data_IF_029136610294
#
_entry.id   IF_029136610294
#
_cell.length_a   1.000
_cell.length_b   1.000
_cell.length_c   1.000
_cell.angle_alpha   90.00
_cell.angle_beta   90.00
_cell.angle_gamma   90.00
#
_symmetry.space_group_name_H-M   'P 1'
#
loop_
_entity.id
_entity.type
_entity.pdbx_description
1 polymer ?
#
# COMPACT_ATOMS: atom_id res chain seq x y z
N UNK A 1 28.87 -2.85 -30.63
CA UNK A 1 28.59 -1.32 -29.86
C UNK A 1 27.20 -0.69 -30.29
N UNK A 2 26.54 -0.84 -29.42
CA UNK A 2 25.14 0.11 -30.24
C UNK A 2 25.42 1.57 -29.47
N UNK A 3 24.24 2.28 -30.02
CA UNK A 3 24.08 3.57 -29.88
C UNK A 3 24.36 3.81 -28.30
N UNK A 4 23.55 3.23 -27.72
CA UNK A 4 23.62 3.59 -26.15
C UNK A 4 25.03 3.09 -25.75
N UNK A 5 25.71 2.06 -25.59
CA UNK A 5 27.53 2.13 -25.48
C UNK A 5 28.05 3.05 -25.95
N UNK A 6 27.97 3.63 -26.72
CA UNK A 6 29.06 4.89 -26.94
C UNK A 6 28.02 5.59 -26.55
N UNK A 7 27.14 6.37 -26.58
CA UNK A 7 26.51 7.65 -25.49
C UNK A 7 26.99 7.64 -24.18
N UNK A 8 26.76 6.60 -23.83
CA UNK A 8 26.68 6.27 -22.18
C UNK A 8 28.13 5.35 -21.42
N UNK A 9 29.23 5.08 -22.28
CA UNK A 9 30.42 5.21 -21.74
C UNK A 9 31.31 5.69 -21.05
N UNK A 10 31.35 6.87 -20.89
CA UNK A 10 31.92 7.94 -19.89
C UNK A 10 31.24 7.59 -18.46
N UNK A 11 29.75 7.00 -18.32
CA UNK A 11 29.12 7.28 -16.93
C UNK A 11 29.29 6.33 -16.10
N UNK A 12 30.57 6.18 -15.72
CA UNK A 12 30.87 5.02 -14.61
C UNK A 12 30.19 5.08 -13.14
N UNK A 13 29.58 3.70 -13.45
CA UNK A 13 28.94 3.59 -11.85
C UNK A 13 29.96 3.26 -10.86
N UNK A 14 29.09 3.92 -9.53
CA UNK A 14 30.16 3.94 -8.35
C UNK A 14 29.93 3.31 -7.75
N UNK A 15 31.51 2.57 -6.88
CA UNK A 15 30.95 1.35 -6.00
C UNK A 15 29.74 1.31 -4.84
N UNK A 16 29.37 0.85 -4.28
CA UNK A 16 28.36 0.77 -3.21
C UNK A 16 28.57 0.09 -1.77
N UNK A 17 27.93 0.65 -0.77
CA UNK A 17 28.15 -0.20 0.58
C UNK A 17 26.85 -0.57 1.19
N UNK A 18 26.96 -1.88 1.04
CA UNK A 18 25.53 -2.63 1.84
C UNK A 18 25.54 -1.61 3.20
N UNK A 19 24.22 -1.25 3.64
CA UNK A 19 23.93 -0.92 4.61
C UNK A 19 22.59 -1.48 5.53
N UNK A 20 22.52 -1.44 6.42
CA UNK A 20 21.32 -2.33 7.80
C UNK A 20 21.00 -0.55 8.53
N UNK A 21 19.11 -0.75 7.99
CA UNK A 21 18.21 0.43 8.53
C UNK A 21 17.37 -0.20 9.47
N UNK A 22 17.90 0.15 10.54
CA UNK A 22 16.81 -0.12 12.06
C UNK A 22 15.64 0.84 11.75
N UNK A 23 14.74 0.52 12.06
CA UNK A 23 13.50 0.99 12.01
C UNK A 23 12.65 0.44 13.39
N UNK A 24 11.71 1.69 13.96
CA UNK A 24 10.50 1.49 15.23
C UNK A 24 10.06 -0.41 14.79
N UNK A 25 10.48 -1.56 15.54
CA UNK A 25 10.10 -2.75 15.64
C UNK A 25 9.15 -3.06 16.76
N UNK A 26 8.63 -2.00 17.52
CA UNK A 26 7.29 -2.40 18.38
C UNK A 26 6.41 -3.01 18.00
N UNK A 27 6.10 -3.95 18.57
CA UNK A 27 4.85 -4.51 18.07
C UNK A 27 3.87 -5.19 18.90
N UNK A 28 2.47 -6.03 18.60
CA UNK A 28 1.77 -6.69 19.47
C UNK A 28 1.77 -8.06 19.24
N UNK A 29 2.26 -8.66 20.93
CA UNK A 29 2.81 -10.58 20.58
C UNK A 29 1.23 -10.97 20.75
N UNK A 30 0.21 -10.40 21.28
CA UNK A 30 -0.86 -11.27 21.74
C UNK A 30 -2.08 -10.44 21.24
N UNK A 31 -2.02 -11.10 20.15
CA UNK A 31 -2.99 -10.21 19.31
C UNK A 31 -4.24 -10.01 19.52
N UNK A 32 -4.79 -11.69 19.97
CA UNK A 32 -6.19 -11.86 20.50
C UNK A 32 -6.24 -11.44 21.90
N UNK A 33 -5.62 -11.43 23.14
CA UNK A 33 -5.67 -10.37 24.11
C UNK A 33 -5.92 -8.87 24.08
N UNK A 34 -5.28 -8.31 22.68
CA UNK A 34 -5.52 -7.00 22.29
C UNK A 34 -6.82 -6.65 21.33
N UNK A 35 -6.89 -7.53 20.61
CA UNK A 35 -8.29 -7.56 20.13
C UNK A 35 -9.86 -7.15 21.48
N UNK A 36 -9.20 -8.55 22.09
CA UNK A 36 -10.32 -8.13 23.50
C UNK A 36 -10.28 -7.26 24.12
N UNK A 37 -8.99 -6.15 24.17
CA UNK A 37 -9.17 -5.14 25.79
C UNK A 37 -9.26 -4.20 24.48
N UNK A 38 -9.11 -4.15 23.13
CA UNK A 38 -9.35 -3.18 22.36
C UNK A 38 -11.33 -3.27 22.38
N UNK A 39 -12.19 -4.23 22.21
CA UNK A 39 -13.59 -4.22 22.05
C UNK A 39 -14.13 -4.05 24.02
N UNK A 40 -13.68 -4.13 24.55
CA UNK A 40 -13.83 -3.46 25.88
C UNK A 40 -14.14 -1.98 25.91
N UNK A 41 -13.59 -1.11 25.40
CA UNK A 41 -13.98 0.24 25.23
C UNK A 41 -15.57 0.43 25.20
N UNK A 42 -15.64 1.19 25.90
CA UNK A 42 -16.96 1.70 25.65
C UNK A 42 -18.03 2.54 24.33
N UNK A 43 -19.44 2.20 24.17
CA UNK A 43 -19.59 2.13 22.68
C UNK A 43 -19.35 1.21 21.66
N UNK A 44 -18.87 -0.10 22.02
CA UNK A 44 -18.31 -1.31 21.49
C UNK A 44 -18.99 -2.50 21.37
N UNK A 45 -18.29 -3.43 22.03
CA UNK A 45 -18.99 -4.37 22.42
C UNK A 45 -20.18 -4.44 23.50
N UNK A 46 -19.98 -3.61 23.84
CA UNK A 46 -21.28 -3.27 25.03
C UNK A 46 -22.43 -3.15 23.96
N UNK A 47 -22.02 -2.52 22.97
CA UNK A 47 -23.59 -2.12 22.35
C UNK A 47 -23.99 -3.30 21.37
N UNK A 48 -23.59 -4.89 20.95
CA UNK A 48 -23.99 -5.49 20.56
C UNK A 48 -24.93 -6.33 21.36
N UNK A 49 -26.03 -6.81 20.87
CA UNK A 49 -27.12 -7.12 21.90
C UNK A 49 -27.41 -8.98 21.29
N UNK A 50 -27.48 -9.77 22.35
CA UNK A 50 -27.55 -11.08 22.38
C UNK A 50 -28.04 -11.53 20.60
N UNK A 51 -28.03 -12.63 20.10
CA UNK A 51 -28.98 -12.38 18.89
C UNK A 51 -28.94 -12.21 17.78
N UNK A 52 -27.72 -10.47 17.81
CA UNK A 52 -27.69 -9.66 16.81
C UNK A 52 -27.13 -10.58 15.66
N UNK A 53 -27.25 -10.10 14.86
CA UNK A 53 -26.47 -10.44 13.34
C UNK A 53 -25.15 -9.70 13.31
N UNK A 54 -23.91 -9.72 12.97
CA UNK A 54 -22.74 -8.99 13.35
C UNK A 54 -22.18 -9.10 11.75
N UNK A 55 -22.01 -8.07 11.20
CA UNK A 55 -21.07 -8.16 9.80
C UNK A 55 -19.75 -7.92 10.39
N UNK A 56 -18.85 -8.72 10.03
CA UNK A 56 -17.58 -7.93 10.02
C UNK A 56 -16.99 -8.02 9.06
N UNK A 57 -16.06 -7.09 8.48
CA UNK A 57 -15.51 -7.42 7.11
C UNK A 57 -13.83 -7.47 7.10
N UNK A 58 -13.64 -8.06 5.73
CA UNK A 58 -12.07 -8.70 5.36
C UNK A 58 -11.55 -7.89 4.52
N UNK A 59 -10.59 -7.27 4.12
CA UNK A 59 -9.82 -6.74 3.14
C UNK A 59 -9.34 -7.36 2.24
N UNK A 60 -8.65 -6.84 1.05
CA UNK A 60 -7.95 -7.53 0.16
C UNK A 60 -6.38 -7.03 0.20
N UNK A 61 -5.84 -6.67 0.92
CA UNK A 61 -4.16 -6.44 1.04
C UNK A 61 -3.60 -7.70 2.41
N UNK A 62 -3.14 -7.92 1.90
CA UNK A 62 -2.42 -8.80 3.31
C UNK A 62 -2.35 -8.04 4.92
N UNK A 63 -2.71 -8.06 5.32
CA UNK A 63 -2.73 -7.42 6.55
C UNK A 63 -2.03 -8.65 7.83
N UNK A 64 -1.08 -7.84 8.63
CA UNK A 64 -0.27 -9.15 9.59
C UNK A 64 -1.63 -9.34 10.75
N UNK A 65 -1.37 -10.66 10.90
CA UNK A 65 -2.70 -11.34 11.39
C UNK A 65 -3.91 -11.43 11.32
N UNK A 66 -4.07 -11.06 10.12
CA UNK A 66 -5.40 -11.06 9.82
C UNK A 66 -6.60 -11.60 9.93
N UNK A 67 -5.98 -13.42 9.96
CA UNK A 67 -6.96 -14.38 10.35
C UNK A 67 -6.89 -14.21 11.77
N UNK A 68 -6.01 -14.42 12.49
CA UNK A 68 -5.67 -14.28 14.22
C UNK A 68 -7.06 -12.92 14.39
N UNK A 69 -6.69 -11.97 13.68
CA UNK A 69 -7.66 -10.85 14.20
C UNK A 69 -9.28 -10.88 14.06
N UNK A 70 -9.69 -11.22 12.87
CA UNK A 70 -10.90 -11.19 12.67
C UNK A 70 -11.56 -12.76 13.47
N UNK A 71 -10.60 -13.60 14.04
CA UNK A 71 -11.21 -14.63 14.62
C UNK A 71 -11.43 -14.58 16.14
N UNK A 72 -10.73 -13.70 16.35
CA UNK A 72 -10.40 -13.18 17.97
C UNK A 72 -11.86 -12.21 17.49
N UNK A 73 -12.08 -11.16 16.87
CA UNK A 73 -13.21 -10.42 16.83
C UNK A 73 -14.69 -11.49 16.95
N UNK A 74 -14.26 -12.60 15.68
CA UNK A 74 -15.62 -13.77 16.36
C UNK A 74 -16.08 -13.83 17.32
N UNK A 75 -15.18 -14.52 17.97
CA UNK A 75 -14.83 -15.04 19.76
C UNK A 75 -15.56 -13.90 20.58
N UNK A 76 -14.95 -12.60 20.30
CA UNK A 76 -16.07 -11.90 21.29
C UNK A 76 -17.14 -11.07 20.74
N UNK A 77 -17.39 -11.22 19.46
CA UNK A 77 -19.45 -11.55 19.59
C UNK A 77 -19.67 -12.55 19.43
N UNK A 78 -19.58 -13.49 19.67
CA UNK A 78 -19.95 -14.83 20.24
C UNK A 78 -20.15 -15.18 22.16
N UNK A 79 -19.00 -14.56 22.86
CA UNK A 79 -18.85 -13.96 23.86
C UNK A 79 -20.42 -13.68 24.26
N UNK A 80 -20.80 -12.39 23.55
CA UNK A 80 -22.03 -11.57 24.30
C UNK A 80 -23.22 -12.31 23.29
N UNK A 81 -23.15 -13.27 22.85
CA UNK A 81 -24.25 -14.58 22.29
C UNK A 81 -24.79 -13.50 20.81
N UNK A 82 -24.16 -12.96 20.20
CA UNK A 82 -24.44 -12.61 19.23
C UNK A 82 -23.71 -13.65 17.34
N UNK A 83 -24.19 -13.45 16.75
CA UNK A 83 -23.97 -14.04 15.29
C UNK A 83 -23.08 -13.25 14.45
N UNK A 84 -22.03 -13.53 14.96
CA UNK A 84 -20.91 -13.35 13.86
C UNK A 84 -21.13 -13.75 12.04
N UNK A 85 -21.08 -12.72 11.02
CA UNK A 85 -20.50 -13.25 9.84
C UNK A 85 -19.56 -12.31 8.73
N UNK A 86 -18.79 -12.77 7.79
CA UNK A 86 -18.15 -11.98 7.46
C UNK A 86 -18.15 -12.15 6.01
N UNK A 87 -18.08 -10.73 5.50
CA UNK A 87 -17.75 -10.27 4.27
C UNK A 87 -16.39 -9.91 3.69
N UNK A 88 -16.12 -10.00 2.25
CA UNK A 88 -15.13 -9.56 1.66
C UNK A 88 -15.64 -8.00 1.30
N UNK A 89 -14.59 -7.22 1.97
CA UNK A 89 -14.77 -5.91 1.47
C UNK A 89 -13.59 -5.17 0.70
N UNK A 90 -13.65 -5.05 -0.38
CA UNK A 90 -12.36 -4.91 -1.38
C UNK A 90 -12.35 -4.33 -2.46
N UNK A 91 -14.10 -3.53 -2.89
CA UNK A 91 -14.65 -2.59 -3.62
C UNK A 91 -14.83 -3.62 -5.05
N UNK A 92 -13.66 -3.28 -6.08
CA UNK A 92 -13.67 -4.09 -7.19
C UNK A 92 -12.57 -4.65 -7.75
N UNK A 93 -11.53 -5.00 -6.63
CA UNK A 93 -10.87 -6.19 -6.58
C UNK A 93 -10.79 -7.35 -7.01
N UNK A 94 -10.24 -8.79 -7.35
CA UNK A 94 -10.62 -9.85 -7.77
C UNK A 94 -11.70 -9.64 -9.23
N UNK A 95 -11.30 -8.68 -10.01
CA UNK A 95 -12.46 -8.78 -11.19
C UNK A 95 -13.88 -8.40 -10.60
N UNK A 96 -13.99 -7.78 -9.90
CA UNK A 96 -15.44 -7.49 -9.55
C UNK A 96 -16.19 -8.98 -9.30
N UNK A 97 -15.58 -10.14 -8.70
CA UNK A 97 -16.25 -11.13 -8.69
C UNK A 97 -16.38 -11.71 -7.36
N UNK A 98 -17.63 -12.34 -6.98
CA UNK A 98 -17.78 -12.59 -5.29
C UNK A 98 -16.98 -13.50 -4.83
N UNK A 99 -16.67 -14.31 -6.16
CA UNK A 99 -16.10 -15.90 -5.60
C UNK A 99 -14.44 -15.69 -5.49
N UNK A 100 -14.10 -14.41 -6.69
CA UNK A 100 -13.12 -14.07 -6.71
C UNK A 100 -12.57 -13.18 -5.66
N UNK A 101 -13.59 -12.41 -4.60
CA UNK A 101 -13.09 -11.98 -3.56
C UNK A 101 -12.98 -12.69 -2.15
N UNK A 102 -13.88 -13.95 -2.52
CA UNK A 102 -13.77 -14.88 -0.96
C UNK A 102 -12.05 -15.53 -1.19
N UNK A 103 -12.12 -16.06 -2.18
CA UNK A 103 -10.63 -16.66 -2.38
C UNK A 103 -9.56 -15.97 -2.20
N UNK A 104 -9.70 -14.55 -2.50
CA UNK A 104 -8.47 -13.94 -1.52
C UNK A 104 -8.69 -13.82 -0.03
N UNK A 105 -9.55 -13.51 0.39
CA UNK A 105 -9.70 -13.76 2.26
C UNK A 105 -9.38 -14.94 2.34
N UNK A 106 -9.90 -16.18 1.94
CA UNK A 106 -9.66 -17.40 1.97
C UNK A 106 -8.25 -17.69 1.95
N UNK A 107 -7.21 -17.14 1.00
CA UNK A 107 -5.95 -17.14 0.84
C UNK A 107 -4.90 -16.80 1.90
N UNK A 108 -5.52 -15.78 2.71
CA UNK A 108 -5.12 -14.96 3.97
C UNK A 108 -5.58 -15.80 4.89
N UNK A 109 -6.12 -17.13 5.23
CA UNK A 109 -6.78 -17.85 6.17
C UNK A 109 -7.91 -17.93 6.26
N UNK A 110 -8.99 -16.59 6.07
CA UNK A 110 -10.03 -15.98 6.64
C UNK A 110 -11.00 -16.89 5.83
N UNK A 111 -11.27 -18.23 6.10
CA UNK A 111 -11.67 -19.26 6.03
C UNK A 111 -13.51 -19.50 6.91
N UNK A 112 -14.56 -20.24 6.62
CA UNK A 112 -15.78 -20.45 7.79
C UNK A 112 -15.25 -21.18 8.62
N UNK A 113 -14.02 -22.10 8.68
CA UNK A 113 -13.68 -23.07 9.66
C UNK A 113 -12.88 -22.22 10.50
N UNK A 114 -11.94 -22.19 9.89
CA UNK A 114 -10.92 -20.97 10.92
C UNK A 114 -11.66 -19.69 11.40
N UNK A 115 -12.65 -19.08 10.68
CA UNK A 115 -13.34 -18.12 11.79
C UNK A 115 -14.46 -18.97 12.99
N UNK A 116 -14.97 -20.02 12.31
CA UNK A 116 -15.78 -20.21 12.71
C UNK A 116 -17.14 -19.52 12.68
N UNK A 117 -17.43 -19.14 11.78
CA UNK A 117 -18.20 -17.80 11.36
C UNK A 117 -18.50 -18.13 9.63
N UNK A 118 -19.89 -17.85 8.51
CA UNK A 118 -20.13 -18.02 7.55
C UNK A 118 -19.59 -17.10 6.85
N UNK A 119 -18.92 -17.17 5.70
CA UNK A 119 -18.56 -16.19 5.01
C UNK A 119 -19.74 -15.84 3.76
N UNK A 120 -20.05 -14.56 3.77
CA UNK A 120 -21.66 -14.27 2.62
C UNK A 120 -20.25 -13.10 1.56
N UNK A 121 -20.56 -13.74 0.59
CA UNK A 121 -19.99 -12.42 -0.47
C UNK A 121 -20.71 -12.80 -1.54
N UNK A 122 -20.90 -11.18 -2.00
CA UNK A 122 -21.43 -10.96 -2.99
C UNK A 122 -21.57 -9.49 -3.11
N UNK A 123 -21.63 -9.25 -4.79
CA UNK A 123 -20.87 -7.85 -5.46
C UNK A 123 -22.37 -6.96 -5.43
N UNK A 124 -23.59 -7.32 -4.98
CA UNK A 124 -24.76 -6.25 -4.76
C UNK A 124 -24.56 -5.74 -3.93
N UNK A 125 -25.53 -4.61 -4.07
CA UNK A 125 -25.04 -2.89 -3.00
C UNK A 125 -26.77 -2.15 -3.00
N UNK A 126 -26.49 -1.89 -1.88
CA UNK A 126 -28.15 -0.79 -2.22
C UNK A 126 -27.85 0.66 -1.96
N UNK A 127 -28.21 1.30 -2.46
CA UNK A 127 -27.85 3.23 -2.36
C UNK A 127 -28.74 2.93 -1.05
N UNK A 128 -27.65 3.69 0.00
CA UNK A 128 -28.05 3.92 1.01
C UNK A 128 -28.74 5.84 1.32
N UNK A 129 -27.77 6.49 1.08
CA UNK A 129 -27.86 8.08 0.43
C UNK A 129 -27.54 8.42 -0.47
N UNK A 130 -27.25 9.82 -1.03
CA UNK A 130 -26.79 10.40 -1.98
C UNK A 130 -25.79 11.43 -1.56
N UNK A 131 -24.48 12.13 -1.78
CA UNK A 131 -23.97 12.80 -1.45
C UNK A 131 -24.33 14.23 -1.72
N UNK A 132 -23.75 15.11 -1.27
CA UNK A 132 -23.62 16.81 -1.73
C UNK A 132 -23.78 16.91 -3.13
N UNK A 133 -23.03 16.26 -3.55
CA UNK A 133 -22.93 16.45 -5.45
C UNK A 133 -23.72 15.82 -6.03
N UNK A 134 -24.76 14.60 -5.35
CA UNK A 134 -25.61 13.68 -5.59
C UNK A 134 -25.17 12.67 -6.20
N UNK A 135 -24.35 12.23 -5.90
CA UNK A 135 -23.31 10.74 -6.14
C UNK A 135 -24.24 9.93 -5.15
N UNK A 136 -23.85 8.70 -5.66
CA UNK A 136 -24.75 7.19 -5.03
C UNK A 136 -23.86 7.27 -4.06
N UNK A 137 -24.44 6.92 -2.73
CA UNK A 137 -23.85 5.96 -1.66
C UNK A 137 -24.01 4.67 -1.11
N UNK A 138 -23.02 3.58 -1.98
CA UNK A 138 -23.76 2.13 -1.52
C UNK A 138 -23.12 1.48 -0.82
N UNK A 139 -23.86 0.44 0.02
CA UNK A 139 -23.54 -0.35 0.84
C UNK A 139 -23.87 -2.05 0.54
N UNK A 140 -22.45 -2.93 0.58
CA UNK A 140 -22.85 -4.42 0.60
C UNK A 140 -24.06 -4.84 1.15
N UNK A 141 -25.38 -5.37 0.07
CA UNK A 141 -26.45 -6.01 0.38
C UNK A 141 -26.39 -6.66 2.18
N UNK A 142 -25.56 -7.30 2.35
CA UNK A 142 -25.42 -8.37 3.85
C UNK A 142 -25.26 -7.24 4.78
N UNK A 143 -24.07 -6.39 4.59
CA UNK A 143 -24.09 -5.49 5.67
C UNK A 143 -25.18 -4.49 5.75
N UNK A 144 -25.66 -3.82 4.89
CA UNK A 144 -26.70 -3.46 5.05
C UNK A 144 -28.39 -3.94 5.86
N UNK A 145 -28.23 -5.17 5.53
CA UNK A 145 -29.40 -6.24 6.31
C UNK A 145 -28.80 -6.75 7.63
N UNK A 146 -27.67 -6.89 8.27
CA UNK A 146 -26.86 -6.92 9.33
C UNK A 146 -27.49 -5.71 10.58
N UNK A 147 -27.64 -6.65 11.48
CA UNK A 147 -28.04 -5.64 12.89
C UNK A 147 -26.85 -4.59 13.28
N UNK A 148 -25.63 -4.89 12.96
CA UNK A 148 -24.39 -4.48 13.65
C UNK A 148 -23.49 -4.65 12.61
N UNK A 149 -22.88 -3.49 12.82
CA UNK A 149 -21.60 -3.53 12.04
C UNK A 149 -20.42 -3.64 12.50
N UNK A 150 -18.71 -4.36 11.97
CA UNK A 150 -17.68 -4.22 12.50
C UNK A 150 -16.59 -4.20 11.28
N UNK A 151 -16.43 -2.88 10.65
CA UNK A 151 -15.51 -2.39 9.60
C UNK A 151 -14.34 -2.87 10.35
N UNK A 152 -13.07 -3.58 9.72
CA UNK A 152 -11.80 -4.11 10.09
C UNK A 152 -11.11 -2.89 8.82
N UNK A 153 -9.91 -1.91 9.03
CA UNK A 153 -9.21 -1.77 8.24
C UNK A 153 -7.80 -1.76 8.45
N UNK A 154 -6.57 -1.48 8.01
CA UNK A 154 -5.42 -1.30 8.01
C UNK A 154 -5.69 0.48 7.88
N UNK A 155 -5.40 1.58 8.64
CA UNK A 155 -5.04 2.70 8.76
C UNK A 155 -3.39 2.61 8.50
N UNK A 156 -3.10 4.08 7.33
CA UNK A 156 -2.02 4.00 6.73
C UNK A 156 -1.88 5.04 5.39
N UNK A 157 -0.86 5.69 4.96
CA UNK A 157 -0.99 6.57 4.39
C UNK A 157 -1.23 5.76 2.67
N UNK A 158 -2.04 6.70 2.03
CA UNK A 158 -2.91 6.13 0.68
C UNK A 158 -1.57 6.64 -0.34
N UNK A 159 -1.35 5.83 -1.59
CA UNK A 159 -0.25 5.89 -2.42
C UNK A 159 -0.92 6.57 -3.68
N UNK A 160 -2.33 7.02 -4.12
CA UNK A 160 -2.64 8.22 -4.92
C UNK A 160 -3.44 9.15 -4.42
N UNK A 161 -3.84 9.12 -3.15
CA UNK A 161 -4.07 10.43 -2.30
C UNK A 161 -3.89 10.99 -0.92
N UNK A 162 -4.05 12.19 -0.66
CA UNK A 162 -3.89 13.05 0.54
C UNK A 162 -5.12 13.24 1.31
N UNK A 163 -5.09 13.25 2.79
CA UNK A 163 -6.42 13.88 3.20
C UNK A 163 -6.06 13.83 4.82
N UNK A 164 -7.50 13.82 5.77
CA UNK A 164 -7.45 13.70 7.13
C UNK A 164 -7.57 12.15 7.23
N UNK A 165 -8.29 11.56 6.08
CA UNK A 165 -8.65 9.99 5.77
C UNK A 165 -7.60 10.05 4.80
N UNK A 166 -6.58 8.35 4.60
CA UNK A 166 -6.32 8.19 3.82
C UNK A 166 -6.91 6.67 3.22
N UNK A 167 -5.99 5.48 3.16
CA UNK A 167 -6.43 3.82 3.85
C UNK A 167 -7.19 3.77 5.20
N UNK A 168 -7.64 3.19 5.37
CA UNK A 168 -8.23 3.25 6.32
C UNK A 168 -9.70 2.37 6.68
N UNK A 169 -10.53 2.95 7.80
CA UNK A 169 -11.88 2.70 8.32
C UNK A 169 -12.89 3.88 7.03
N UNK A 170 -12.53 4.80 7.12
CA UNK A 170 -13.56 5.25 6.15
C UNK A 170 -13.25 5.04 4.85
N UNK A 171 -12.31 4.66 4.14
CA UNK A 171 -12.40 3.93 2.88
C UNK A 171 -12.65 2.69 3.12
N UNK A 172 -12.69 1.55 3.87
CA UNK A 172 -13.18 0.30 4.21
C UNK A 172 -15.12 0.51 3.91
N UNK A 173 -15.42 1.71 5.02
CA UNK A 173 -16.78 1.96 4.66
C UNK A 173 -17.43 2.26 3.31
N UNK A 174 -16.58 3.11 2.68
CA UNK A 174 -16.99 3.58 1.12
C UNK A 174 -16.87 2.96 0.07
N UNK A 175 -15.40 2.43 0.22
CA UNK A 175 -15.16 1.17 -0.81
C UNK A 175 -14.72 0.02 -0.54
N UNK A 176 -14.24 -0.17 0.37
CA UNK A 176 -14.51 -1.78 0.70
C UNK A 176 -16.16 -2.27 0.33
N UNK A 177 -16.87 -1.66 1.25
CA UNK A 177 -18.26 -2.69 1.45
C UNK A 177 -18.97 -1.46 0.22
N UNK A 178 -18.81 -0.80 -0.19
CA UNK A 178 -19.00 -0.15 -1.41
C UNK A 178 -19.21 -0.96 -2.58
N UNK A 179 -18.33 -1.97 -2.51
CA UNK A 179 -18.26 -2.67 -3.90
C UNK A 179 -17.73 -2.17 -5.28
N UNK A 180 -17.62 -2.36 -6.14
CA UNK A 180 -17.36 -2.08 -7.63
C UNK A 180 -18.45 -0.68 -7.81
N UNK A 181 -19.46 -0.53 -7.26
CA UNK A 181 -20.69 0.51 -7.57
C UNK A 181 -19.99 1.41 -6.69
N UNK A 182 -20.37 1.32 -5.35
CA UNK A 182 -19.18 2.70 -4.39
C UNK A 182 -18.59 3.33 -4.77
N UNK A 183 -17.17 1.87 -5.41
CA UNK A 183 -15.61 2.77 -5.65
C UNK A 183 -15.98 3.52 -6.94
N UNK A 184 -16.93 3.58 -7.97
CA UNK A 184 -16.72 3.64 -9.29
C UNK A 184 -17.46 5.00 -8.62
N UNK A 185 -18.93 5.40 -7.96
CA UNK A 185 -19.54 6.52 -7.97
C UNK A 185 -18.37 7.22 -6.77
N UNK A 186 -17.47 6.84 -6.05
CA UNK A 186 -16.17 7.92 -5.15
C UNK A 186 -15.22 8.56 -5.54
N UNK A 187 -14.90 7.62 -6.89
CA UNK A 187 -13.56 7.77 -7.82
C UNK A 187 -14.40 9.08 -8.69
N UNK A 188 -15.70 8.82 -9.32
CA UNK A 188 -16.21 10.05 -10.25
C UNK A 188 -16.02 11.15 -10.58
N UNK A 189 -15.07 11.93 -9.78
CA UNK A 189 -14.89 13.51 -9.59
C UNK A 189 -13.00 13.33 -9.12
N UNK A 190 -12.68 11.98 -9.71
CA UNK A 190 -11.05 11.93 -9.72
C UNK A 190 -10.50 12.11 -8.10
N UNK A 191 -9.02 11.82 -8.44
CA UNK A 191 -8.43 11.83 -7.12
C UNK A 191 -7.86 13.15 -6.56
N UNK A 192 -8.30 14.19 -6.75
CA UNK A 192 -8.69 15.51 -6.47
C UNK A 192 -9.66 15.72 -5.59
N UNK A 193 -11.07 15.17 -5.90
CA UNK A 193 -12.12 14.84 -4.42
C UNK A 193 -11.86 13.94 -3.72
N UNK A 194 -11.00 12.66 -4.00
CA UNK A 194 -11.37 11.28 -3.49
C UNK A 194 -10.84 11.49 -1.80
N UNK A 195 -10.00 11.87 -0.99
CA UNK A 195 -10.46 12.31 0.58
C UNK A 195 -11.55 13.10 0.96
N UNK A 196 -12.09 14.12 0.32
CA UNK A 196 -13.66 14.47 0.58
C UNK A 196 -14.62 13.90 0.61
N UNK A 197 -14.53 12.67 -0.62
CA UNK A 197 -15.38 12.19 -1.12
C UNK A 197 -15.52 10.79 0.06
N UNK A 198 -14.42 10.35 0.23
CA UNK A 198 -14.41 9.59 1.25
C UNK A 198 -15.00 9.85 2.39
N UNK A 199 -14.62 10.88 2.87
CA UNK A 199 -14.89 11.65 4.17
C UNK A 199 -16.44 11.65 4.40
N UNK A 200 -17.30 12.35 3.57
CA UNK A 200 -18.36 12.33 3.18
C UNK A 200 -19.37 11.60 3.22
N UNK A 201 -18.97 10.15 2.16
CA UNK A 201 -19.79 9.22 2.10
C UNK A 201 -19.56 8.39 3.21
N UNK A 202 -18.39 8.39 3.92
CA UNK A 202 -18.21 7.56 5.03
C UNK A 202 -19.08 8.32 6.22
N UNK A 203 -18.84 9.40 6.94
CA UNK A 203 -19.94 9.96 7.81
C UNK A 203 -21.56 9.99 6.58
N UNK A 204 -21.61 9.72 6.15
CA UNK A 204 -23.15 9.47 5.49
C UNK A 204 -23.85 8.04 5.90
N UNK A 205 -22.59 6.72 5.67
CA UNK A 205 -22.93 5.76 5.99
C UNK A 205 -22.87 5.32 7.61
N UNK A 206 -22.08 5.95 8.44
CA UNK A 206 -22.05 6.00 9.70
C UNK A 206 -23.66 6.57 10.36
N UNK A 207 -24.24 7.87 9.45
CA UNK A 207 -25.34 8.20 9.91
C UNK A 207 -26.28 7.21 9.98
N UNK A 208 -26.57 7.05 8.41
CA UNK A 208 -27.73 5.96 8.27
C UNK A 208 -27.52 4.31 8.90
N UNK A 209 -26.12 3.71 9.02
CA UNK A 209 -25.60 2.94 10.20
C UNK A 209 -24.91 2.98 11.29
N UNK A 210 -25.72 3.77 12.33
CA UNK A 210 -25.20 4.09 13.53
C UNK A 210 -24.77 3.07 14.74
N UNK A 211 -25.10 1.60 14.39
CA UNK A 211 -25.16 0.22 15.03
C UNK A 211 -23.72 -0.35 14.55
N UNK A 212 -22.69 0.31 14.73
CA UNK A 212 -21.37 -0.28 14.24
C UNK A 212 -20.01 0.79 15.08
N UNK A 213 -18.86 -0.42 15.56
CA UNK A 213 -17.47 -0.27 15.89
C UNK A 213 -16.65 -0.29 14.74
N UNK A 214 -15.66 0.42 14.41
CA UNK A 214 -14.80 0.02 13.97
C UNK A 214 -14.00 -0.44 14.43
N UNK A 215 -12.51 -1.51 13.61
CA UNK A 215 -11.56 -1.70 13.95
C UNK A 215 -10.30 -1.81 13.43
N UNK A 216 -9.73 -0.49 13.71
CA UNK A 216 -8.63 -0.18 13.06
C UNK A 216 -7.17 -0.63 13.51
N UNK A 217 -5.99 -0.91 12.35
CA UNK A 217 -4.77 -1.96 12.46
C UNK A 217 -4.13 -0.89 11.84
N UNK A 218 -2.82 -0.53 12.66
CA UNK A 218 -1.74 -0.40 12.44
C UNK A 218 -0.48 -1.06 12.35
N UNK A 219 0.22 -1.36 11.20
CA UNK A 219 1.36 -2.15 10.61
C UNK A 219 2.61 -0.63 11.06
N UNK A 220 4.05 -1.73 11.66
CA UNK A 220 5.20 -1.21 11.98
C UNK A 220 6.10 -0.80 10.70
N UNK A 221 6.91 -0.42 10.84
CA UNK A 221 7.29 -0.69 9.27
C UNK A 221 8.31 -2.27 8.62
N UNK A 222 8.02 -3.07 9.77
CA UNK A 222 8.27 -4.37 9.57
C UNK A 222 7.16 -5.01 9.05
N UNK A 223 6.02 -4.33 8.79
CA UNK A 223 4.46 -5.38 8.51
C UNK A 223 4.16 -5.59 9.28
N UNK A 224 4.36 -5.71 10.88
CA UNK A 224 4.12 -6.40 11.95
C UNK A 224 3.14 -5.43 12.54
N UNK A 225 2.05 -6.43 13.18
CA UNK A 225 0.62 -4.73 13.58
C UNK A 225 1.57 -4.53 15.22
N UNK A 226 0.93 -3.49 15.08
CA UNK A 226 1.64 -2.84 16.21
C UNK A 226 0.80 -1.57 17.22
N UNK A 227 -0.75 -1.21 16.46
CA UNK A 227 -1.87 -1.05 17.51
C UNK A 227 -2.63 -1.91 16.74
N UNK A 228 -3.80 -1.99 17.58
CA UNK A 228 -5.37 -1.65 17.59
C UNK A 228 -6.19 -1.43 18.09
N UNK A 229 -7.49 -0.56 17.39
CA UNK A 229 -8.35 0.24 17.72
C UNK A 229 -9.07 0.12 18.06
N UNK A 230 -10.24 0.07 18.26
CA UNK A 230 -11.88 -0.29 18.58
C UNK A 230 -12.39 1.11 18.58
N UNK A 231 -12.92 1.64 17.88
CA UNK A 231 -13.38 3.28 17.29
C UNK A 231 -15.19 3.36 17.40
N UNK A 232 -16.07 3.68 17.97
CA UNK A 232 -17.26 3.75 18.24
C UNK A 232 -17.66 4.62 16.95
N UNK A 233 -18.71 4.03 16.03
CA UNK A 233 -19.46 4.91 15.14
C UNK A 233 -19.39 6.03 15.18
N UNK A 234 -19.47 7.05 16.22
CA UNK A 234 -19.51 8.43 16.33
C UNK A 234 -18.45 9.18 16.14
N UNK A 235 -17.44 8.50 16.74
CA UNK A 235 -15.74 8.65 17.23
C UNK A 235 -14.92 8.76 15.56
N UNK A 236 -15.37 7.68 14.49
CA UNK A 236 -14.42 7.29 13.03
C UNK A 236 -13.80 8.22 12.73
N UNK A 237 -14.88 9.64 12.13
CA UNK A 237 -14.14 10.41 11.76
C UNK A 237 -13.54 11.57 12.85
N UNK A 238 -13.57 11.46 13.92
CA UNK A 238 -12.55 12.50 14.46
C UNK A 238 -11.38 11.37 15.53
N UNK A 239 -11.31 10.32 15.24
CA UNK A 239 -10.21 9.14 15.31
C UNK A 239 -9.29 9.03 14.38
N UNK A 240 -10.36 8.72 13.57
CA UNK A 240 -9.19 8.04 12.47
C UNK A 240 -7.84 9.30 11.74
N UNK A 241 -7.89 10.42 11.48
CA UNK A 241 -6.99 11.06 11.14
C UNK A 241 -5.72 11.03 12.10
N UNK A 242 -5.51 11.23 13.86
CA UNK A 242 -4.65 11.30 14.23
C UNK A 242 -3.88 9.50 14.06
N UNK A 243 -4.73 8.61 14.19
CA UNK A 243 -4.45 7.07 14.04
C UNK A 243 -3.54 7.07 12.61
N UNK A 244 -4.07 7.56 11.96
CA UNK A 244 -3.46 7.71 10.34
C UNK A 244 -1.94 8.35 10.95
N UNK A 245 -1.79 9.66 11.10
CA UNK A 245 -0.57 10.52 11.48
C UNK A 245 0.14 9.70 12.19
N UNK A 246 0.06 8.81 13.26
CA UNK A 246 0.75 7.47 14.28
C UNK A 246 1.25 6.65 12.83
N UNK A 247 0.28 5.90 12.11
CA UNK A 247 0.27 4.97 11.24
C UNK A 247 1.60 5.47 10.05
N UNK A 248 1.48 6.60 10.01
CA UNK A 248 2.48 7.31 8.94
C UNK A 248 3.83 7.56 9.66
N UNK A 249 4.11 7.64 10.88
CA UNK A 249 5.16 7.62 11.80
C UNK A 249 6.00 6.38 11.71
N UNK A 250 4.70 5.17 11.89
CA UNK A 250 5.44 3.81 11.99
C UNK A 250 6.09 3.11 10.67
N UNK A 251 5.81 3.78 9.36
CA UNK A 251 5.91 3.73 7.90
C UNK A 251 7.57 3.60 7.63
N UNK A 252 7.96 2.29 7.03
CA UNK A 252 9.16 1.94 6.42
C UNK A 252 9.35 3.27 5.67
N UNK A 253 10.56 3.93 5.79
CA UNK A 253 11.11 5.25 5.00
C UNK A 253 12.30 4.72 4.60
N UNK A 254 13.10 5.60 3.61
CA UNK A 254 14.18 5.82 2.80
C UNK A 254 14.58 7.05 4.21
N UNK A 255 16.03 6.63 4.95
CA UNK A 255 16.31 7.44 5.89
C UNK A 255 17.52 8.82 5.46
N UNK A 256 16.95 9.16 3.61
CA UNK A 256 17.70 10.24 3.21
C UNK A 256 16.20 10.98 2.61
N UNK A 257 16.53 12.00 2.80
CA UNK A 257 15.37 13.33 2.43
C UNK A 257 15.31 13.83 1.31
N UNK A 258 16.62 13.39 0.56
CA UNK A 258 17.17 13.83 -0.64
C UNK A 258 18.55 12.95 -0.93
N UNK A 259 18.28 12.26 -2.08
CA UNK A 259 19.68 11.66 -3.04
C UNK A 259 19.07 12.04 -4.63
N UNK A 260 20.30 12.01 -5.57
CA UNK A 260 20.15 11.89 -7.03
C UNK A 260 19.64 11.41 -7.62
N UNK A 261 19.87 9.50 -7.21
CA UNK A 261 19.30 8.55 -8.38
C UNK A 261 18.88 7.85 -7.11
N UNK A 262 17.45 6.92 -7.11
CA UNK A 262 16.81 5.90 -6.98
C UNK A 262 17.25 4.53 -7.80
N UNK A 263 17.70 3.63 -7.44
CA UNK A 263 17.82 2.74 -8.58
C UNK A 263 16.75 1.34 -7.26
N UNK A 264 16.03 0.74 -8.06
CA UNK A 264 14.87 -0.25 -7.58
C UNK A 264 15.41 -1.63 -8.51
N UNK A 265 15.17 -2.57 -7.99
CA UNK A 265 15.76 -3.99 -8.83
C UNK A 265 14.41 -4.92 -9.07
N UNK A 266 13.54 -4.35 -8.35
CA UNK A 266 12.12 -4.79 -8.88
C UNK A 266 10.85 -3.96 -8.14
N UNK A 267 10.17 -3.81 -9.31
CA UNK A 267 8.58 -2.98 -9.24
C UNK A 267 7.18 -4.23 -8.90
N UNK A 268 6.12 -3.95 -8.74
CA UNK A 268 4.78 -5.09 -8.17
C UNK A 268 4.01 -4.51 -7.75
N UNK A 269 2.77 -5.07 -8.36
CA UNK A 269 1.70 -4.98 -7.34
C UNK A 269 1.60 -5.51 -6.19
N UNK A 270 1.81 -7.03 -6.29
CA UNK A 270 2.46 -7.56 -5.15
C UNK A 270 2.75 -6.43 -4.12
N UNK A 271 3.85 -6.04 -4.72
CA UNK A 271 4.56 -4.97 -3.71
C UNK A 271 3.88 -3.25 -2.87
N UNK A 272 3.34 -3.03 -4.69
CA UNK A 272 2.44 -1.60 -4.08
C UNK A 272 1.33 -1.45 -5.30
N UNK A 273 0.49 -1.10 -4.46
CA UNK A 273 -0.92 -0.83 -5.41
C UNK A 273 -0.37 0.17 -6.87
N UNK A 274 0.42 0.95 -6.24
CA UNK A 274 0.99 1.70 -7.21
C UNK A 274 2.48 1.30 -7.54
N UNK A 275 2.74 0.10 -7.96
CA UNK A 275 4.00 -0.78 -8.05
C UNK A 275 5.03 -0.59 -7.55
N UNK A 276 5.42 0.29 -6.82
CA UNK A 276 6.06 1.08 -6.13
C UNK A 276 5.48 2.29 -5.42
N UNK A 277 6.11 2.24 -3.78
CA UNK A 277 5.47 2.88 -3.03
C UNK A 277 5.69 4.17 -3.24
N UNK A 278 5.07 5.43 -3.34
CA UNK A 278 5.03 7.07 -3.50
C UNK A 278 5.68 7.24 -2.46
N UNK A 279 5.51 7.14 -1.21
CA UNK A 279 5.65 7.42 0.43
C UNK A 279 7.28 6.66 0.39
N UNK A 280 7.99 6.01 -0.60
CA UNK A 280 9.20 5.92 -0.43
C UNK A 280 10.29 6.46 -1.40
N UNK A 281 9.52 6.27 -2.94
CA UNK A 281 10.13 6.69 -3.96
C UNK A 281 9.91 8.64 -3.95
N UNK A 282 8.76 9.14 -3.22
CA UNK A 282 8.74 10.59 -3.45
C UNK A 282 8.04 11.06 -4.57
N UNK A 283 7.43 10.08 -5.54
CA UNK A 283 7.09 10.06 -6.68
C UNK A 283 5.43 9.67 -6.88
N UNK A 284 4.34 10.40 -7.56
CA UNK A 284 3.28 9.89 -7.59
C UNK A 284 3.28 10.42 -8.85
N UNK A 285 1.94 10.41 -9.94
CA UNK A 285 1.95 10.43 -10.77
C UNK A 285 0.57 11.44 -10.84
N UNK A 286 0.09 11.36 -9.26
CA UNK A 286 -1.10 12.15 -8.99
C UNK A 286 -1.44 12.90 -8.00
N UNK A 287 -0.15 13.11 -7.27
CA UNK A 287 0.11 13.92 -5.83
C UNK A 287 1.48 15.01 -6.12
N UNK A 288 1.26 15.91 -5.54
CA UNK A 288 2.64 16.57 -4.70
C UNK A 288 2.92 16.12 -4.32
N UNK A 289 3.80 14.61 -3.83
CA UNK A 289 4.67 13.97 -3.42
C UNK A 289 5.69 14.53 -3.56
N UNK A 290 6.46 15.17 -2.72
CA UNK A 290 8.13 15.01 -3.42
C UNK A 290 8.88 15.05 -2.38
N UNK A 291 8.85 14.00 -1.38
CA UNK A 291 10.06 13.66 -0.57
C UNK A 291 9.68 11.93 -0.26
N UNK A 292 10.58 11.71 -0.01
CA UNK A 292 12.05 12.07 -0.65
C UNK A 292 12.12 12.33 -1.90
N UNK A 293 13.21 12.95 -2.11
CA UNK A 293 13.25 13.75 -3.33
C UNK A 293 14.50 12.45 -4.33
N UNK A 294 14.43 12.58 -5.55
CA UNK A 294 14.80 12.03 -6.26
C UNK A 294 15.19 12.27 -7.74
N UNK A 295 16.37 13.00 -8.24
CA UNK A 295 16.20 13.83 -9.64
C UNK A 295 15.70 12.07 -10.50
N UNK A 296 16.48 10.97 -10.24
CA UNK A 296 16.19 10.24 -11.66
C UNK A 296 15.78 8.94 -10.80
N UNK A 297 14.91 7.84 -11.18
CA UNK A 297 14.49 6.77 -10.78
C UNK A 297 14.22 5.83 -11.41
N UNK A 298 15.57 4.95 -11.63
CA UNK A 298 15.65 3.39 -12.41
C UNK A 298 15.00 2.19 -12.00
N UNK A 299 14.39 1.58 -12.42
CA UNK A 299 13.76 0.13 -12.38
C UNK A 299 14.01 -0.81 -13.14
N UNK A 300 14.65 -1.88 -12.44
CA UNK A 300 14.95 -2.86 -13.38
C UNK A 300 14.29 -3.97 -13.74
N UNK A 301 13.39 -4.70 -12.81
CA UNK A 301 12.46 -5.36 -13.50
C UNK A 301 10.94 -5.50 -12.67
N UNK A 302 10.09 -6.21 -13.53
CA UNK A 302 8.89 -6.75 -12.53
C UNK A 302 8.75 -8.19 -12.18
N UNK A 303 7.57 -7.71 -10.84
CA UNK A 303 7.28 -9.10 -10.08
C UNK A 303 7.04 -9.90 -10.72
N UNK A 304 7.00 -11.38 -11.36
CA UNK A 304 6.23 -12.26 -11.73
C UNK A 304 4.77 -12.21 -11.16
N UNK A 305 4.80 -12.32 -9.50
CA UNK A 305 3.19 -12.03 -9.01
C UNK A 305 2.65 -10.75 -9.72
N UNK A 306 2.95 -10.06 -10.22
CA UNK A 306 2.26 -9.17 -10.89
C UNK A 306 1.88 -9.33 -11.95
N UNK A 307 1.77 -11.08 -12.61
CA UNK A 307 1.29 -10.92 -13.90
C UNK A 307 0.98 -10.35 -15.21
N UNK A 308 2.50 -9.41 -15.33
CA UNK A 308 2.38 -8.53 -16.29
C UNK A 308 1.86 -6.78 -16.07
N UNK A 309 1.70 -6.98 -14.82
CA UNK A 309 0.75 -5.39 -14.42
C UNK A 309 1.90 -4.64 -14.16
N UNK A 310 2.23 -3.52 -14.82
CA UNK A 310 3.50 -2.64 -14.47
C UNK A 310 2.84 -0.90 -14.40
N UNK A 311 1.23 -1.38 -13.29
CA UNK A 311 0.85 0.05 -12.95
C UNK A 311 1.90 0.56 -12.03
N UNK A 312 2.16 1.61 -12.17
CA UNK A 312 2.76 2.77 -11.47
C UNK A 312 4.23 2.66 -12.03
N UNK A 313 4.88 1.81 -12.92
CA UNK A 313 6.04 2.25 -13.65
C UNK A 313 6.62 3.63 -14.06
N UNK A 314 5.01 4.20 -14.49
CA UNK A 314 5.13 5.57 -15.23
C UNK A 314 6.12 6.75 -14.06
N UNK A 315 6.02 6.63 -12.97
CA UNK A 315 6.68 7.32 -11.95
C UNK A 315 8.75 7.19 -11.77
N UNK A 316 9.03 6.26 -12.71
CA UNK A 316 10.09 5.77 -13.21
C UNK A 316 10.72 6.27 -14.13
N UNK A 317 11.85 7.02 -14.57
CA UNK A 317 12.58 8.03 -15.48
C UNK A 317 13.08 6.75 -16.73
N UNK A 318 13.61 5.73 -15.99
CA UNK A 318 13.66 4.35 -17.14
C UNK A 318 14.14 3.15 -16.34
N UNK A 319 13.78 2.38 -17.32
CA UNK A 319 13.69 0.76 -17.14
C UNK A 319 14.48 0.12 -18.01
N UNK A 320 14.57 -1.19 -18.26
CA UNK A 320 14.95 -2.06 -18.85
C UNK A 320 14.32 -2.67 -19.86
N UNK A 321 14.53 -3.55 -20.33
CA UNK A 321 14.15 -4.63 -21.96
C UNK A 321 13.57 -5.44 -21.27
N UNK A 322 14.66 -6.25 -20.02
CA UNK A 322 14.09 -7.15 -19.19
C UNK A 322 12.82 -7.09 -18.92
N UNK A 323 12.12 -5.64 -17.83
CA UNK A 323 11.03 -5.38 -17.73
C UNK A 323 9.78 -5.47 -19.06
N UNK A 324 10.47 -4.88 -19.82
CA UNK A 324 9.57 -4.24 -20.84
C UNK A 324 9.08 -5.19 -21.45
N UNK A 325 9.47 -6.81 -21.45
CA UNK A 325 9.05 -8.19 -22.20
C UNK A 325 8.60 -8.69 -21.31
N UNK A 326 8.15 -8.37 -19.63
CA UNK A 326 7.29 -9.13 -18.85
C UNK A 326 6.06 -8.39 -19.02
N UNK A 327 5.42 -6.84 -19.11
CA UNK A 327 4.63 -6.07 -19.61
C UNK A 327 3.24 -7.16 -20.45
N UNK A 328 2.03 -6.84 -19.74
CA UNK A 328 0.95 -7.02 -20.17
C UNK A 328 -0.07 -5.68 -20.09
N UNK A 329 -0.47 -4.95 -21.24
CA UNK A 329 -0.94 -3.99 -21.20
C UNK A 329 -2.60 -4.28 -21.12
N UNK A 330 -3.60 -5.68 -21.14
CA UNK A 330 -4.80 -6.18 -21.31
C UNK A 330 -4.65 -6.12 -19.28
N UNK A 331 -3.93 -6.39 -18.77
CA UNK A 331 -3.89 -6.28 -17.38
C UNK A 331 -3.23 -4.95 -16.43
N UNK A 332 -2.72 -4.02 -17.20
CA UNK A 332 -2.47 -3.09 -16.58
C UNK A 332 -3.06 -1.87 -17.28
N UNK A 333 -3.81 -1.63 -18.72
CA UNK A 333 -4.46 -0.74 -18.87
C UNK A 333 -5.80 -0.33 -17.91
N UNK A 334 -6.66 -1.15 -18.07
CA UNK A 334 -7.85 -1.16 -16.97
C UNK A 334 -7.94 -0.34 -15.87
N UNK A 335 -6.44 -0.64 -14.77
CA UNK A 335 -6.41 0.47 -14.31
C UNK A 335 -6.07 1.97 -13.73
N UNK A 336 -5.44 1.92 -15.12
CA UNK A 336 -4.98 3.77 -15.77
C UNK A 336 -6.65 4.02 -16.07
N UNK A 337 -7.27 2.94 -17.21
CA UNK A 337 -8.86 4.08 -17.48
C UNK A 337 -9.42 4.14 -15.96
N UNK A 338 -10.07 3.16 -15.47
CA UNK A 338 -10.89 3.15 -14.22
C UNK A 338 -9.97 4.37 -13.17
N UNK A 339 -8.90 4.78 -12.84
CA UNK A 339 -8.76 5.74 -12.01
C UNK A 339 -8.11 6.85 -12.75
N UNK A 340 -8.71 7.00 -14.08
CA UNK A 340 -8.34 8.08 -15.13
C UNK A 340 -7.01 9.10 -15.38
N UNK A 341 -5.82 7.96 -15.06
CA UNK A 341 -4.70 8.83 -14.67
C UNK A 341 -3.80 7.77 -15.50
N UNK A 342 -4.11 8.37 -16.92
CA UNK A 342 -2.49 7.87 -17.73
C UNK A 342 -1.34 7.90 -17.34
N UNK A 343 -0.92 8.84 -16.57
CA UNK A 343 0.54 8.82 -16.72
C UNK A 343 0.89 7.78 -15.35
N UNK A 344 0.32 7.09 -14.47
CA UNK A 344 0.10 5.86 -14.19
C UNK A 344 0.34 4.38 -14.74
N UNK A 345 0.05 4.66 -15.56
CA UNK A 345 0.36 3.42 -16.90
C UNK A 345 1.61 3.59 -18.26
N UNK A 346 1.99 4.74 -18.22
CA UNK A 346 3.18 5.19 -18.80
C UNK A 346 4.28 4.45 -19.15
N UNK A 347 4.74 4.29 -20.14
CA UNK A 347 6.27 3.69 -20.16
C UNK A 347 7.43 4.60 -19.74
N UNK A 348 8.51 4.57 -18.73
CA UNK A 348 9.63 5.16 -19.05
C UNK A 348 10.44 5.05 -19.96
N UNK A 349 11.97 5.19 -20.33
CA UNK A 349 12.84 5.25 -21.24
C UNK A 349 13.34 3.82 -20.72
N UNK A 350 13.34 3.15 -22.11
CA UNK A 350 13.46 1.83 -22.20
C UNK A 350 15.08 1.18 -22.71
N UNK A 351 15.71 0.55 -21.55
CA UNK A 351 17.22 1.08 -22.04
C UNK A 351 17.39 -0.96 -21.90
N UNK A 352 18.64 -1.10 -23.05
CA UNK A 352 19.00 -2.70 -23.78
C UNK A 352 18.91 -3.14 -22.02
N UNK A 353 19.82 -2.97 -20.84
CA UNK A 353 20.22 -3.64 -20.10
C UNK A 353 20.17 -2.99 -18.24
N UNK A 354 20.56 -3.71 -17.27
CA UNK A 354 20.61 -3.02 -16.37
C UNK A 354 21.83 -2.07 -16.14
N UNK A 355 23.05 -1.65 -16.60
CA UNK A 355 24.33 -1.31 -16.89
C UNK A 355 23.51 -0.21 -17.84
N UNK A 356 23.26 -0.17 -18.65
CA UNK A 356 23.00 0.65 -19.46
C UNK A 356 21.47 1.72 -18.92
N UNK A 357 20.78 1.43 -17.80
CA UNK A 357 19.79 1.97 -17.44
C UNK A 357 20.54 2.62 -16.17
N UNK A 358 21.23 2.43 -15.81
CA UNK A 358 22.09 3.27 -14.54
C UNK A 358 22.62 4.07 -15.11
N UNK A 359 23.86 4.03 -16.40
CA UNK A 359 24.38 5.22 -17.40
C UNK A 359 23.56 5.95 -17.35
N UNK A 360 22.33 5.42 -17.66
CA UNK A 360 21.09 6.56 -18.43
C UNK A 360 20.75 7.52 -17.12
N UNK A 361 20.88 6.69 -16.09
CA UNK A 361 20.56 7.55 -14.70
C UNK A 361 21.20 8.75 -14.50
N UNK A 362 22.32 8.34 -14.34
CA UNK A 362 23.40 8.99 -14.23
C UNK A 362 24.07 10.49 -15.16
N UNK A 363 23.93 9.58 -16.45
CA UNK A 363 23.58 10.98 -17.39
C UNK A 363 22.77 12.02 -16.85
N UNK A 364 21.48 12.04 -17.33
CA UNK A 364 20.45 12.24 -16.84
C UNK A 364 20.33 13.48 -15.79
N UNK A 365 20.51 12.98 -14.36
CA UNK A 365 21.01 13.68 -12.89
C UNK A 365 21.78 14.76 -13.45
N UNK A 366 21.60 15.52 -13.51
CA UNK A 366 22.18 17.13 -14.45
C UNK A 366 22.81 17.96 -12.59
N UNK A 367 21.88 17.33 -11.68
CA UNK A 367 22.27 18.33 -10.31
C UNK A 367 22.81 17.75 -9.50
N UNK A 368 23.94 17.15 -9.72
CA UNK A 368 25.15 16.31 -8.94
C UNK A 368 26.17 17.01 -8.50
N UNK A 369 26.53 16.70 -7.50
CA UNK A 369 28.01 16.85 -7.14
C UNK A 369 28.95 16.02 -7.54
N UNK A 370 29.43 15.81 -8.55
CA UNK A 370 30.12 15.16 -9.80
C UNK A 370 31.93 15.36 -8.88
N UNK A 371 32.17 15.68 -8.17
CA UNK A 371 33.12 15.78 -7.73
C UNK A 371 32.94 15.42 -6.00
N UNK A 372 32.04 14.81 -5.48
CA UNK A 372 32.07 14.23 -4.69
C UNK A 372 31.20 12.66 -4.68
N UNK A 373 30.73 12.74 -6.35
CA UNK A 373 30.47 11.57 -6.64
C UNK A 373 28.64 11.89 -6.39
N UNK A 374 27.64 10.98 -7.44
CA UNK A 374 26.45 10.83 -7.39
C UNK A 374 26.32 10.29 -6.08
N UNK A 375 24.96 10.73 -4.91
CA UNK A 375 24.25 10.14 -4.28
C UNK A 375 23.34 9.45 -4.80
N UNK A 376 23.42 8.37 -4.61
CA UNK A 376 22.36 7.22 -5.00
C UNK A 376 22.07 5.91 -3.63
N UNK A 377 20.93 5.85 -4.02
CA UNK A 377 20.20 4.83 -2.89
C UNK A 377 19.89 3.78 -3.79
N UNK A 378 20.12 2.41 -3.42
CA UNK A 378 19.48 1.48 -4.22
C UNK A 378 19.16 0.17 -3.26
N UNK A 379 17.46 -0.20 -3.77
CA UNK A 379 16.77 -0.49 -3.08
C UNK A 379 16.35 -1.73 -3.77
N UNK A 380 16.04 -2.86 -2.96
CA UNK A 380 15.66 -4.20 -3.63
C UNK A 380 14.45 -4.10 -4.10
N UNK A 381 13.69 -3.51 -3.08
CA UNK A 381 11.94 -2.60 -3.89
C UNK A 381 11.33 -2.19 -2.69
N UNK A 382 10.87 -1.47 -2.98
CA UNK A 382 9.65 -0.59 -1.78
C UNK A 382 9.18 -1.03 -0.56
N UNK A 383 9.46 -2.32 -0.12
CA UNK A 383 9.17 -2.79 1.20
C UNK A 383 10.48 -3.29 1.52
N UNK A 384 11.46 -3.51 0.95
CA UNK A 384 12.97 -4.03 1.39
C UNK A 384 13.32 -2.86 2.42
N UNK A 385 13.34 -2.06 3.35
CA UNK A 385 13.97 -1.03 3.77
C UNK A 385 14.87 -1.34 4.60
N UNK A 386 14.53 -2.64 5.11
CA UNK A 386 15.97 -2.96 6.40
C UNK A 386 17.43 -3.00 5.74
N UNK A 387 17.13 -3.21 4.75
CA UNK A 387 18.54 -3.79 4.04
C UNK A 387 18.98 -2.98 2.91
N UNK A 388 19.79 -2.15 2.38
CA UNK A 388 20.06 -2.05 1.03
C UNK A 388 20.94 -1.15 0.87
N UNK A 389 21.49 -0.83 -0.58
CA UNK A 389 22.17 -0.16 -0.66
C UNK A 389 22.61 1.09 -0.86
N UNK A 390 23.56 2.06 -0.65
CA UNK A 390 24.21 3.52 -1.40
C UNK A 390 25.24 3.41 -1.84
N UNK A 391 25.66 4.63 -2.57
CA UNK A 391 27.09 5.30 -3.24
C UNK A 391 27.77 5.43 -2.06
N UNK A 392 28.98 5.50 -2.16
CA UNK A 392 30.06 5.82 -1.40
C UNK A 392 30.00 7.63 -1.19
N UNK A 393 29.60 8.11 -1.93
CA UNK A 393 29.23 9.90 -1.72
C UNK A 393 27.72 9.98 -0.68
N UNK A 394 27.11 9.13 -0.10
CA UNK A 394 26.27 8.57 0.48
C UNK A 394 26.61 8.68 1.84
N UNK A 395 28.09 7.70 2.05
CA UNK A 395 28.94 7.12 3.15
C UNK A 395 28.27 8.19 4.78
N UNK A 396 28.98 9.89 4.27
CA UNK A 396 29.01 10.85 5.33
C UNK A 396 27.63 11.21 5.80
N UNK A 397 26.61 10.91 4.81
CA UNK A 397 24.97 11.12 5.37
C UNK A 397 24.90 9.72 6.24
N UNK A 398 25.02 8.66 5.48
CA UNK A 398 24.57 7.67 6.62
C UNK A 398 25.67 7.17 7.65
N UNK A 399 26.41 8.10 8.03
CA UNK A 399 27.43 7.66 9.12
C UNK A 399 26.94 9.12 10.27
N UNK A 400 26.12 9.77 9.93
CA UNK A 400 25.81 11.22 10.44
C UNK A 400 23.86 10.61 11.30
N UNK A 401 23.78 9.28 10.74
CA UNK A 401 21.99 8.69 11.21
C UNK A 401 22.46 7.52 12.65
N UNK A 402 21.84 7.93 13.70
CA UNK A 402 21.96 7.09 14.74
C UNK A 402 21.59 5.22 14.45
N UNK A 403 20.65 5.12 13.06
CA UNK A 403 19.76 4.03 13.01
C UNK A 403 19.97 3.36 11.76
N UNK A 404 21.46 4.18 10.77
CA UNK A 404 21.65 2.96 9.72
C UNK A 404 23.44 2.63 10.25
N UNK A 405 23.34 1.43 10.01
CA UNK A 405 24.80 0.94 9.84
C UNK A 405 25.31 0.68 8.59
N UNK A 406 26.65 0.92 7.84
CA UNK A 406 27.04 0.43 7.12
C UNK A 406 27.91 -0.96 7.52
N UNK A 407 27.61 -1.90 6.96
CA UNK A 407 27.51 -3.34 7.03
C UNK A 407 28.60 -4.02 5.88
N UNK A 408 28.98 -3.28 5.11
CA UNK A 408 29.86 -3.85 3.83
C UNK A 408 30.95 -3.20 4.09
N UNK A 409 32.22 -3.42 3.23
CA UNK A 409 33.31 -2.58 2.02
C UNK A 409 32.74 -1.77 0.79
N UNK A 410 33.39 -1.37 0.26
CA UNK A 410 33.07 -0.54 -1.20
C UNK A 410 33.02 -2.09 -1.72
N UNK A 411 31.49 -1.95 -2.75
CA UNK A 411 31.84 -2.99 -3.78
C UNK A 411 31.61 -2.36 -5.25
N UNK A 412 31.99 -3.00 -6.11
CA UNK A 412 31.90 -2.84 -7.46
C UNK A 412 30.45 -3.80 -8.11
N UNK A 413 29.89 -2.98 -8.97
CA UNK A 413 28.77 -3.70 -9.40
C UNK A 413 29.24 -4.66 -10.92
N UNK A 414 28.89 -6.11 -10.64
CA UNK A 414 29.54 -6.88 -11.96
C UNK A 414 28.66 -6.88 -12.61
N UNK A 415 28.47 -7.09 -13.67
CA UNK A 415 27.51 -6.93 -14.83
C UNK A 415 27.83 -9.09 -15.26
N UNK A 416 26.34 -9.58 -16.40
CA UNK A 416 26.72 -10.84 -16.89
C UNK A 416 26.98 -9.92 -18.25
N UNK A 417 27.22 -10.87 -19.13
CA UNK A 417 27.42 -10.64 -20.66
C UNK A 417 26.21 -10.35 -21.13
N UNK A 418 25.13 -10.11 -20.81
CA UNK A 418 24.06 -9.11 -21.42
C UNK A 418 23.98 -7.67 -20.53
N UNK A 419 24.94 -7.57 -19.69
CA UNK A 419 24.88 -6.56 -18.84
C UNK A 419 23.88 -6.16 -17.97
N UNK A 420 23.29 -7.45 -17.15
CA UNK A 420 22.29 -6.94 -16.06
C UNK A 420 23.28 -7.31 -15.11
N UNK A 421 22.66 -7.10 -14.11
CA UNK A 421 23.54 -7.00 -12.77
C UNK A 421 23.32 -8.37 -12.14
N UNK A 422 25.19 -9.23 -11.91
CA UNK A 422 24.84 -10.22 -11.37
C UNK A 422 25.53 -10.59 -9.82
N UNK A 423 25.94 -9.69 -9.67
CA UNK A 423 26.42 -9.24 -8.00
C UNK A 423 27.10 -8.11 -7.24
N UNK A 424 26.87 -7.94 -6.72
CA UNK A 424 27.73 -6.71 -5.95
C UNK A 424 29.19 -7.72 -4.95
N UNK A 425 30.64 -7.03 -5.26
CA UNK A 425 31.72 -7.59 -5.21
C UNK A 425 33.23 -6.45 -5.00
#
# INVERSE_FOLDING_TARGET
>A
MNIFDQLLADNQIPKFVRVRHEMDHSHIDDIEGAVAQAMRREGTLDRIKPGDSVCITAGSRDVANIARIIRAICDQVKSVGAHPFIIPAMGSHAGAKAEGQRGIIEGYGVTEEAMGAPIRASMDTEVIAHSKSGLEIHLDKFANAADFLIPVGRIKAHTDFRGEVESGICKMLVIGMGKQHGAYQCHKLGFKSMAANVKEFAGAIIEKKPNMFAIGLIENAYHQTCRIEAIPAGRILEEEPPLLEYAKSRMAKVPFDQADILFVDETGKDISGAGMDPNVTGRSPVLGISRPFFQRIAVFDLTDKSHGNFGGLGSADVTTQRLYRKIDFEQTYPNGITAAEPLAVRLPAVMPSDRTAMQFALRTATDCDWEKGPRIVWLKNTLSLSEFYISEALIPDAEALDNVTIVSEPMEVIFDEEGNVKELR
#
